data_IF_220406530634
#
_entry.id   IF_220406530634
#
_cell.length_a   1.000
_cell.length_b   1.000
_cell.length_c   1.000
_cell.angle_alpha   90.00
_cell.angle_beta   90.00
_cell.angle_gamma   90.00
#
_symmetry.space_group_name_H-M   'P 1'
#
loop_
_entity.id
_entity.type
_entity.pdbx_description
1 polymer ?
#
# COMPACT_ATOMS: atom_id res chain seq x y z
N UNK A 1 2.51 3.35 9.65
CA UNK A 1 1.66 3.30 10.23
C UNK A 1 2.12 2.74 11.65
N UNK A 2 0.83 3.27 12.73
CA UNK A 2 1.04 2.30 14.07
C UNK A 2 1.16 1.00 14.54
N UNK A 3 1.73 0.44 15.65
CA UNK A 3 1.74 -1.04 15.56
C UNK A 3 -0.26 -1.24 15.75
N UNK A 4 -0.06 -2.36 15.13
CA UNK A 4 -1.62 -2.77 14.60
C UNK A 4 -2.29 -2.34 13.93
N UNK A 5 -2.09 -0.95 13.21
CA UNK A 5 -2.65 0.19 12.42
C UNK A 5 -2.60 -0.10 10.94
N UNK A 6 -3.53 -0.02 10.10
CA UNK A 6 -3.44 -0.43 9.15
C UNK A 6 -4.58 0.58 7.95
N UNK A 7 -5.35 1.23 8.57
CA UNK A 7 -5.93 2.48 8.26
C UNK A 7 -5.40 3.92 8.54
N UNK A 8 -5.31 4.73 7.78
CA UNK A 8 -4.72 5.70 7.86
C UNK A 8 -6.14 6.93 8.58
N UNK A 9 -6.03 7.29 9.90
CA UNK A 9 -6.98 8.12 10.56
C UNK A 9 -7.32 9.44 8.97
N UNK A 10 -8.69 9.29 9.72
CA UNK A 10 -9.32 10.86 8.62
C UNK A 10 -8.33 11.82 8.90
N UNK A 11 -8.22 12.37 9.92
CA UNK A 11 -7.40 13.62 10.26
C UNK A 11 -5.64 13.72 9.24
N UNK A 12 -5.31 12.55 9.69
CA UNK A 12 -4.14 12.35 8.67
C UNK A 12 -4.07 11.78 7.40
N UNK A 13 -5.28 12.05 6.41
CA UNK A 13 -5.59 11.72 5.31
C UNK A 13 -4.88 12.76 4.56
N UNK A 14 -4.61 14.05 4.48
CA UNK A 14 -4.48 14.71 3.74
C UNK A 14 -2.72 14.83 3.90
N UNK A 15 -2.03 14.34 4.96
CA UNK A 15 -0.72 14.49 4.83
C UNK A 15 -0.08 13.38 4.35
N UNK A 16 -0.65 12.52 4.68
CA UNK A 16 -0.37 10.79 3.76
C UNK A 16 -0.97 11.09 1.91
N UNK A 17 -1.74 11.92 1.77
CA UNK A 17 -2.07 12.33 0.78
C UNK A 17 -1.05 13.26 0.14
N UNK A 18 -0.27 13.99 0.70
CA UNK A 18 0.94 14.66 0.59
C UNK A 18 2.44 13.92 0.35
N UNK A 19 2.32 13.17 0.90
CA UNK A 19 3.23 12.10 0.77
C UNK A 19 3.22 11.35 -0.22
N UNK A 20 2.09 10.86 -0.59
CA UNK A 20 2.02 9.96 -1.82
C UNK A 20 1.77 11.09 -2.54
N UNK A 21 1.53 12.38 -3.34
CA UNK A 21 1.50 13.03 -4.65
C UNK A 21 2.41 12.92 -5.57
N UNK A 22 3.99 12.68 -5.00
CA UNK A 22 5.24 12.53 -5.37
C UNK A 22 4.66 11.65 -6.88
N UNK A 23 4.39 10.50 -6.20
CA UNK A 23 4.03 9.29 -7.09
C UNK A 23 3.17 9.43 -7.85
N UNK A 24 2.16 10.05 -7.78
CA UNK A 24 0.98 10.09 -8.83
C UNK A 24 1.83 11.28 -9.73
N UNK A 25 2.51 12.36 -9.38
CA UNK A 25 3.15 13.53 -10.46
C UNK A 25 4.13 12.75 -11.23
N UNK A 26 4.68 12.17 -10.79
CA UNK A 26 5.72 11.15 -11.54
C UNK A 26 5.15 10.18 -12.43
N UNK A 27 4.07 9.38 -11.94
CA UNK A 27 3.27 8.29 -13.34
C UNK A 27 2.35 9.32 -14.27
N UNK A 28 1.89 10.37 -13.63
CA UNK A 28 1.66 11.60 -14.90
C UNK A 28 2.12 12.13 -15.61
N UNK A 29 3.62 12.34 -15.44
CA UNK A 29 4.82 13.46 -16.06
C UNK A 29 5.37 12.04 -16.96
N UNK A 30 5.44 10.53 -16.66
CA UNK A 30 6.38 9.38 -17.41
C UNK A 30 4.93 9.09 -18.15
N UNK A 31 3.90 8.55 -18.08
CA UNK A 31 2.50 8.73 -18.84
C UNK A 31 2.13 9.74 -19.78
N UNK A 32 2.26 10.52 -19.54
CA UNK A 32 2.24 11.78 -20.70
C UNK A 32 3.24 11.82 -21.96
N UNK A 33 4.24 11.39 -21.56
CA UNK A 33 5.48 11.50 -22.27
C UNK A 33 4.98 10.11 -23.73
N UNK A 34 4.29 8.97 -23.35
CA UNK A 34 3.92 8.18 -24.13
C UNK A 34 2.07 8.39 -24.21
N UNK A 35 1.60 9.51 -24.21
CA UNK A 35 -0.17 9.74 -24.64
C UNK A 35 -0.58 9.44 -25.51
N UNK A 36 0.30 9.68 -27.12
CA UNK A 36 -0.29 9.05 -27.97
C UNK A 36 -0.52 7.53 -28.28
N UNK A 37 0.35 7.02 -27.21
CA UNK A 37 -0.18 5.40 -27.54
C UNK A 37 -1.55 4.77 -26.33
N UNK A 38 -1.92 3.93 -26.70
CA UNK A 38 -2.91 3.00 -25.55
C UNK A 38 -1.40 2.67 -24.61
N UNK A 39 -1.88 2.37 -23.02
CA UNK A 39 -0.53 2.52 -22.21
C UNK A 39 -1.64 1.92 -20.88
N UNK A 40 -0.95 1.00 -20.15
CA UNK A 40 -0.70 0.58 -18.96
C UNK A 40 0.01 1.15 -17.83
N UNK A 41 -0.89 1.75 -16.87
CA UNK A 41 0.43 1.71 -15.74
C UNK A 41 -0.05 1.25 -14.35
N UNK A 42 1.13 0.20 -14.37
CA UNK A 42 0.91 -0.46 -13.04
C UNK A 42 1.55 -0.20 -12.12
N UNK A 43 1.05 -0.27 -11.04
CA UNK A 43 0.98 0.47 -9.33
C UNK A 43 1.34 -1.24 -8.34
N UNK A 44 2.60 -1.08 -8.34
CA UNK A 44 3.11 -1.97 -7.09
C UNK A 44 3.02 -1.96 -6.01
N UNK A 45 1.94 -2.64 -5.07
CA UNK A 45 2.13 -1.87 -3.54
C UNK A 45 2.39 -3.26 -2.35
N UNK A 46 3.15 -3.10 -1.85
CA UNK A 46 4.22 -3.94 -0.81
C UNK A 46 3.71 -3.16 0.22
N UNK A 47 3.02 -3.92 1.17
CA UNK A 47 2.72 -3.70 2.76
C UNK A 47 3.48 -4.75 3.19
N UNK A 48 3.77 -4.10 4.60
CA UNK A 48 4.95 -5.04 5.26
C UNK A 48 4.67 -4.45 6.89
N UNK A 49 4.60 -5.84 7.94
CA UNK A 49 4.11 -5.18 9.20
C UNK A 49 5.42 -5.75 10.50
N UNK A 50 5.67 -5.29 11.20
CA UNK A 50 6.41 -5.74 12.17
C UNK A 50 5.99 -7.47 12.58
N UNK A 51 6.85 -7.84 13.66
CA UNK A 51 7.18 -9.09 14.41
C UNK A 51 6.37 -8.98 15.62
N UNK A 52 5.54 -7.97 15.88
CA UNK A 52 4.81 -7.86 17.03
C UNK A 52 3.50 -8.59 17.09
N UNK A 53 3.38 -9.47 18.32
CA UNK A 53 1.88 -10.22 18.30
C UNK A 53 1.05 -9.33 18.22
N UNK A 54 -0.21 -9.87 17.92
CA UNK A 54 -1.68 -8.93 18.35
C UNK A 54 -1.79 -9.95 19.75
N UNK A 55 -2.46 -9.15 20.55
CA UNK A 55 -2.70 -9.62 21.76
C UNK A 55 -4.57 -10.31 21.90
N UNK A 56 -4.64 -11.46 21.58
CA UNK A 56 -5.48 -12.31 21.76
C UNK A 56 -6.45 -11.44 22.61
N UNK A 57 -7.54 -11.74 22.08
CA UNK A 57 -9.30 -10.93 22.95
C UNK A 57 -9.66 -9.47 22.54
N UNK A 58 -8.06 -8.69 22.14
CA UNK A 58 -8.51 -7.79 21.38
C UNK A 58 -9.71 -7.54 20.29
N UNK A 59 -9.80 -6.34 20.19
CA UNK A 59 -10.70 -5.75 19.06
C UNK A 59 -10.12 -5.93 17.23
N UNK A 60 -8.60 -5.70 17.62
CA UNK A 60 -8.27 -5.94 16.32
C UNK A 60 -7.79 -7.54 15.94
N UNK A 61 -7.68 -8.54 17.31
CA UNK A 61 -7.82 -9.60 17.54
C UNK A 61 -8.63 -10.19 16.17
N UNK A 62 -10.04 -9.91 17.23
CA UNK A 62 -11.11 -10.62 16.50
C UNK A 62 -11.71 -9.59 14.85
N UNK A 63 -11.22 -8.65 14.33
CA UNK A 63 -11.66 -8.13 13.32
C UNK A 63 -10.08 -8.72 12.12
N UNK A 64 -9.25 -9.03 12.30
CA UNK A 64 -8.18 -10.35 11.80
C UNK A 64 -8.59 -11.55 11.71
N UNK A 65 -9.31 -12.01 12.68
CA UNK A 65 -9.93 -13.14 12.40
C UNK A 65 -11.07 -13.31 11.18
N UNK A 66 -12.09 -12.35 11.42
CA UNK A 66 -13.33 -12.00 10.53
C UNK A 66 -12.65 -11.97 9.05
N UNK A 67 -11.59 -10.93 8.73
CA UNK A 67 -10.97 -11.05 7.74
C UNK A 67 -10.26 -12.03 7.29
N UNK A 68 -9.84 -12.82 7.60
CA UNK A 68 -9.29 -14.00 7.71
C UNK A 68 -10.61 -15.65 7.65
N UNK A 69 -11.43 -15.29 7.33
CA UNK A 69 -12.88 -16.09 8.37
C UNK A 69 -12.49 -17.60 8.79
N UNK A 70 -11.77 -17.14 9.83
CA UNK A 70 -11.14 -17.85 10.62
C UNK A 70 -11.46 -17.99 12.59
N UNK A 71 -11.79 -19.14 12.99
CA UNK A 71 -11.67 -19.25 14.39
C UNK A 71 -10.77 -18.91 15.30
N UNK A 72 -9.15 -19.28 14.59
CA UNK A 72 -7.77 -19.12 15.26
C UNK A 72 -7.16 -18.48 14.29
N UNK A 73 -6.05 -17.86 14.15
CA UNK A 73 -4.54 -17.74 13.29
C UNK A 73 -3.68 -17.69 14.60
N UNK A 74 -2.54 -18.10 13.84
CA UNK A 74 -1.38 -17.92 13.98
C UNK A 74 -0.73 -16.62 14.28
N UNK A 75 0.48 -15.99 14.56
CA UNK A 75 0.91 -14.66 15.05
C UNK A 75 1.28 -14.03 13.34
N UNK A 76 1.75 -14.96 12.75
CA UNK A 76 2.46 -14.94 11.20
C UNK A 76 0.99 -14.88 10.42
N UNK A 77 0.37 -15.11 10.24
CA UNK A 77 -0.99 -15.22 9.79
C UNK A 77 -1.79 -13.99 9.78
N UNK A 78 -2.19 -13.16 11.25
CA UNK A 78 -2.18 -11.99 11.64
C UNK A 78 -1.44 -10.76 10.88
N UNK A 79 -0.23 -11.39 11.46
CA UNK A 79 0.86 -9.94 10.45
C UNK A 79 1.15 -10.20 8.89
N UNK A 80 0.60 -11.08 8.21
CA UNK A 80 0.33 -11.40 7.09
C UNK A 80 -0.82 -10.24 6.30
N UNK A 81 -1.66 -10.77 7.50
CA UNK A 81 -3.31 -9.80 6.96
C UNK A 81 -3.18 -8.32 7.40
N UNK A 82 -2.62 -8.14 8.72
CA UNK A 82 -2.42 -6.78 8.44
C UNK A 82 -1.64 -6.00 7.35
N UNK A 83 -0.22 -6.36 6.69
CA UNK A 83 0.38 -6.19 5.33
C UNK A 83 -0.42 -6.38 4.54
N UNK A 84 -1.48 -7.09 4.13
CA UNK A 84 -2.48 -6.85 2.77
C UNK A 84 -3.50 -5.80 3.27
N UNK A 85 -3.65 -5.28 4.59
CA UNK A 85 -4.79 -4.70 4.57
C UNK A 85 -4.08 -3.01 4.64
N UNK A 86 -2.93 -2.98 4.93
CA UNK A 86 -1.77 -1.99 4.78
C UNK A 86 -1.51 -1.80 3.20
N UNK A 87 -1.61 -2.42 2.39
CA UNK A 87 -1.12 -2.48 1.12
C UNK A 87 -2.67 -2.06 -0.05
N UNK A 88 -3.80 -2.47 0.72
CA UNK A 88 -5.34 -2.08 0.17
C UNK A 88 -5.51 -0.61 0.72
N UNK A 89 -4.87 -0.52 1.90
CA UNK A 89 -5.00 1.35 2.23
C UNK A 89 -4.52 2.34 1.16
N UNK A 90 -3.27 1.79 0.91
CA UNK A 90 -2.18 2.49 0.20
C UNK A 90 -3.28 2.72 -1.26
N UNK A 91 -3.51 1.58 -1.63
CA UNK A 91 -4.20 1.60 -3.10
C UNK A 91 -5.49 2.23 -2.88
N UNK A 92 -6.11 2.25 -2.26
CA UNK A 92 -7.17 3.19 -1.92
C UNK A 92 -7.17 4.62 -2.12
N UNK A 93 -5.75 5.19 -1.01
CA UNK A 93 -5.56 6.69 -1.77
C UNK A 93 -4.73 7.24 -2.43
N UNK A 94 -4.21 5.93 -3.05
CA UNK A 94 -3.54 6.78 -4.62
C UNK A 94 -4.29 6.47 -5.53
N UNK A 95 -5.94 5.77 -5.69
CA UNK A 95 -7.13 5.49 -6.36
C UNK A 95 -8.08 7.32 -5.92
N UNK A 96 -7.77 7.57 -4.65
CA UNK A 96 -8.50 9.05 -4.92
C UNK A 96 -7.44 10.32 -5.14
N UNK A 97 -6.34 9.74 -5.19
CA UNK A 97 -5.57 11.02 -5.71
C UNK A 97 -5.43 10.98 -6.99
N UNK A 98 -5.21 9.62 -7.61
CA UNK A 98 -5.27 9.69 -9.12
C UNK A 98 -6.52 10.28 -9.74
N UNK A 99 -7.72 9.99 -9.32
CA UNK A 99 -8.90 10.44 -9.53
C UNK A 99 -9.02 12.21 -9.39
N UNK A 100 -8.32 12.78 -7.75
CA UNK A 100 -8.41 14.08 -8.19
C UNK A 100 -7.43 14.77 -8.91
N UNK A 101 -6.46 14.15 -9.51
CA UNK A 101 -5.66 14.75 -10.34
C UNK A 101 -6.00 14.42 -12.19
N UNK A 102 -6.76 13.74 -12.39
CA UNK A 102 -7.09 13.25 -13.48
C UNK A 102 -7.16 14.02 -14.82
N UNK A 103 -7.49 15.35 -14.49
CA UNK A 103 -7.30 16.35 -15.25
C UNK A 103 -5.63 16.70 -15.84
N UNK A 104 -4.36 16.20 -15.44
CA UNK A 104 -3.38 16.16 -15.31
C UNK A 104 -2.96 15.34 -16.49
N UNK A 105 -3.62 14.15 -16.72
CA UNK A 105 -3.08 13.34 -17.27
C UNK A 105 -3.68 13.31 -18.93
N UNK A 106 -3.18 13.38 -19.86
CA UNK A 106 -3.32 13.54 -21.47
C UNK A 106 -3.64 12.11 -22.23
N UNK A 107 -4.73 12.38 -22.85
CA UNK A 107 -5.48 11.51 -23.84
C UNK A 107 -5.57 10.13 -22.35
N UNK A 108 -6.61 10.44 -21.64
CA UNK A 108 -6.63 9.74 -20.42
C UNK A 108 -7.31 8.34 -20.72
N UNK A 109 -8.35 8.31 -22.01
CA UNK A 109 -9.29 7.28 -22.42
C UNK A 109 -7.87 5.96 -23.10
N UNK A 110 -6.76 6.31 -22.99
CA UNK A 110 -6.01 5.70 -23.22
C UNK A 110 -5.08 5.40 -22.61
N UNK A 111 -5.35 5.68 -21.43
CA UNK A 111 -4.22 5.01 -20.16
C UNK A 111 -5.18 3.89 -19.09
N UNK A 112 -4.81 2.76 -19.31
CA UNK A 112 -4.83 1.56 -18.05
C UNK A 112 -4.38 1.86 -17.05
N UNK A 113 -4.97 2.01 -15.86
CA UNK A 113 -3.95 1.76 -14.36
C UNK A 113 -4.60 0.50 -13.83
N UNK A 114 -3.41 -0.23 -13.23
CA UNK A 114 -4.09 -1.57 -12.53
C UNK A 114 -3.01 -1.00 -11.03
N UNK A 115 -3.82 -1.93 -10.45
CA UNK A 115 -3.01 -1.76 -9.08
C UNK A 115 -2.65 -3.48 -8.40
N UNK A 116 -1.56 -3.82 -7.61
CA UNK A 116 -1.03 -4.94 -7.59
C UNK A 116 -0.86 -4.60 -6.26
N UNK A 117 -1.49 -5.43 -5.33
CA UNK A 117 -1.64 -5.04 -3.57
C UNK A 117 -1.30 -6.73 -3.42
N UNK A 118 -0.13 -6.13 -2.49
CA UNK A 118 0.71 -7.49 -1.90
C UNK A 118 1.25 -7.38 -0.42
N UNK A 119 0.30 -8.15 0.50
CA UNK A 119 1.35 -8.23 1.66
C UNK A 119 2.02 -9.42 1.75
N UNK A 120 3.41 -8.48 2.74
CA UNK A 120 4.68 -9.49 2.60
C UNK A 120 5.02 -10.14 4.05
N UNK A 121 3.67 -9.65 5.03
CA UNK A 121 3.96 -10.58 6.23
C UNK A 121 5.06 -9.55 7.31
N UNK A 122 5.55 -10.65 8.13
CA UNK A 122 7.10 -10.18 8.84
C UNK A 122 8.33 -9.97 7.75
N UNK A 123 7.93 -9.66 6.50
CA UNK A 123 9.81 -9.97 5.81
C UNK A 123 10.09 -8.18 5.84
N UNK A 124 11.35 -8.69 5.65
CA UNK A 124 12.26 -6.90 5.93
C UNK A 124 12.01 -6.53 4.37
N UNK A 125 11.85 -5.17 4.95
CA UNK A 125 10.80 -3.97 3.57
C UNK A 125 12.18 -3.65 2.85
N UNK A 126 13.25 -3.34 3.42
CA UNK A 126 14.56 -3.29 2.47
C UNK A 126 15.64 -3.67 2.84
N UNK A 127 16.61 -4.73 2.32
CA UNK A 127 17.55 -5.50 2.67
C UNK A 127 18.81 -4.97 3.06
N UNK A 128 18.87 -4.14 2.68
CA UNK A 128 20.44 -2.98 2.95
C UNK A 128 20.38 -2.71 4.62
N UNK A 129 19.33 -2.59 5.10
CA UNK A 129 19.20 -2.58 6.49
C UNK A 129 18.95 -3.88 7.58
N UNK A 130 20.60 -3.77 8.13
CA UNK A 130 20.76 -4.88 8.96
C UNK A 130 20.27 -5.08 10.39
N UNK A 131 19.87 -4.01 11.25
CA UNK A 131 19.50 -3.62 12.60
C UNK A 131 18.15 -3.60 12.72
N UNK A 132 17.25 -4.54 11.90
CA UNK A 132 16.15 -4.51 12.10
C UNK A 132 15.79 -4.93 13.84
N UNK A 133 15.10 -4.37 14.60
CA UNK A 133 14.28 -5.54 15.42
C UNK A 133 12.77 -5.77 15.29
N UNK A 134 12.11 -6.73 15.90
CA UNK A 134 11.34 -7.61 16.00
C UNK A 134 9.82 -6.42 15.54
N UNK A 135 10.06 -5.37 16.55
CA UNK A 135 8.89 -4.30 16.63
C UNK A 135 9.34 -2.96 16.17
N UNK A 136 10.52 -3.25 15.05
CA UNK A 136 11.13 -1.55 14.69
C UNK A 136 9.95 -1.42 13.66
N UNK A 137 9.78 0.03 13.81
CA UNK A 137 8.81 1.06 13.17
C UNK A 137 9.03 1.17 11.34
N UNK A 138 10.17 0.85 11.41
CA UNK A 138 10.92 1.11 9.97
C UNK A 138 10.44 -0.07 9.41
N UNK A 139 9.81 -1.50 10.17
CA UNK A 139 9.17 -2.11 9.17
C UNK A 139 7.35 -2.36 8.79
N UNK A 140 6.63 -1.15 9.67
CA UNK A 140 5.37 -0.66 9.44
C UNK A 140 5.21 -0.02 8.21
N UNK A 141 5.53 -0.50 7.35
CA UNK A 141 6.13 0.72 5.81
C UNK A 141 4.85 0.30 4.60
N UNK A 142 4.66 1.18 3.59
CA UNK A 142 4.10 0.13 2.42
C UNK A 142 5.39 1.04 1.32
N UNK A 143 6.08 0.04 0.70
CA UNK A 143 6.69 0.33 -0.61
C UNK A 143 5.49 0.63 -1.94
N UNK A 144 5.54 1.76 -2.63
CA UNK A 144 5.45 1.54 -3.89
C UNK A 144 6.34 1.91 -5.30
N UNK A 145 6.14 1.13 -5.99
CA UNK A 145 6.41 0.81 -7.50
C UNK A 145 6.03 1.23 -8.63
N UNK A 146 6.02 1.98 -9.74
CA UNK A 146 5.47 1.92 -10.67
C UNK A 146 6.14 1.64 -12.05
N UNK A 147 5.47 1.35 -12.92
CA UNK A 147 5.70 0.93 -14.80
C UNK A 147 5.11 1.46 -15.41
N UNK A 148 5.14 1.99 -16.20
CA UNK A 148 4.27 2.40 -17.45
C UNK A 148 4.97 1.82 -18.85
N UNK A 149 3.85 0.88 -19.31
CA UNK A 149 4.08 -0.09 -20.74
C UNK A 149 3.50 0.52 -21.62
N UNK A 150 3.63 1.32 -22.84
CA UNK A 150 3.03 1.24 -23.91
C UNK A 150 2.43 -0.02 -24.63
N UNK A 151 1.16 0.14 -24.72
CA UNK A 151 0.48 -1.18 -25.35
C UNK A 151 0.93 -1.53 -26.90
#
# INVERSE_FOLDING_TARGET
>A
FGPGKYIIPEDKVDIASQSFKPVIDSLMLFSNKYSQYSRTATLIILGYADGSPVSQGSELYYTLLDELRKHMAEKEELNQKISELRSKELIKQLTNLYLRNASGFKEIDKLHIDYLGQGKGEQLPLPYIKDYQEDDERRRIVLCYWVVIPD
#
